data_IF_837579115347
#
_entry.id   IF_837579115347
#
_cell.length_a   1.000
_cell.length_b   1.000
_cell.length_c   1.000
_cell.angle_alpha   90.00
_cell.angle_beta   90.00
_cell.angle_gamma   90.00
#
_symmetry.space_group_name_H-M   'P 1'
#
loop_
_entity.id
_entity.type
_entity.pdbx_description
1 polymer ?
#
# COMPACT_ATOMS: atom_id res chain seq x y z
N UNK A 1 -0.98 18.87 1.77
CA UNK A 1 -0.13 17.58 1.04
C UNK A 1 0.04 16.46 1.07
N UNK A 2 -0.20 15.48 0.70
CA UNK A 2 -0.51 14.43 1.36
C UNK A 2 0.65 13.34 0.21
N UNK A 3 1.66 12.28 0.85
CA UNK A 3 2.22 11.68 -0.02
C UNK A 3 2.11 10.09 0.61
N UNK A 4 1.85 9.19 -0.82
CA UNK A 4 1.77 7.73 -0.44
C UNK A 4 2.71 7.30 -0.95
N UNK A 5 3.21 6.32 -0.33
CA UNK A 5 4.08 5.39 -0.43
C UNK A 5 4.13 4.22 -1.00
N UNK A 6 4.51 3.59 -1.84
CA UNK A 6 4.15 2.20 -2.10
C UNK A 6 4.85 1.28 -2.16
N UNK A 7 4.79 0.18 -1.73
CA UNK A 7 5.69 -1.35 -2.13
C UNK A 7 4.57 -2.44 -2.47
N UNK A 8 5.15 -3.49 -2.97
CA UNK A 8 4.34 -4.78 -3.18
C UNK A 8 4.97 -5.92 -2.28
N UNK A 9 3.99 -6.86 -2.45
CA UNK A 9 3.96 -8.36 -1.69
C UNK A 9 3.59 -9.39 -2.32
N UNK A 10 4.50 -10.26 -2.75
CA UNK A 10 4.51 -11.61 -3.77
C UNK A 10 4.78 -11.70 -5.31
N UNK A 11 4.93 -12.72 -5.94
CA UNK A 11 5.38 -12.45 -7.26
C UNK A 11 4.44 -12.93 -8.22
N UNK A 12 3.95 -12.11 -9.28
CA UNK A 12 2.70 -11.92 -10.19
C UNK A 12 2.62 -13.21 -11.04
N UNK A 13 3.85 -14.05 -11.46
CA UNK A 13 4.35 -15.10 -12.12
C UNK A 13 4.25 -16.41 -11.56
N UNK A 14 4.26 -16.11 -10.74
CA UNK A 14 4.54 -17.45 -9.31
C UNK A 14 3.69 -17.46 -8.17
N UNK A 15 2.67 -16.80 -7.77
CA UNK A 15 1.79 -16.52 -6.97
C UNK A 15 0.23 -16.87 -7.17
N UNK A 16 -0.22 -17.10 -5.89
CA UNK A 16 -1.74 -17.11 -5.65
C UNK A 16 -2.52 -15.90 -5.15
N UNK A 17 -1.28 -14.76 -4.90
CA UNK A 17 -1.98 -13.85 -4.42
C UNK A 17 -0.87 -12.52 -4.89
N UNK A 18 -0.84 -11.34 -5.38
CA UNK A 18 -0.08 -10.60 -5.20
C UNK A 18 -0.88 -8.86 -4.40
N UNK A 19 -0.06 -8.35 -3.35
CA UNK A 19 -0.58 -7.73 -2.46
C UNK A 19 0.38 -6.28 -3.85
N UNK A 20 -0.42 -4.85 -3.34
CA UNK A 20 0.13 -3.85 -3.73
C UNK A 20 -0.69 -2.61 -2.71
N UNK A 21 0.31 -1.89 -2.28
CA UNK A 21 -0.16 -0.87 -1.07
C UNK A 21 0.56 -0.26 -0.42
N UNK A 22 0.45 0.83 0.44
CA UNK A 22 1.59 0.89 1.52
C UNK A 22 0.65 2.25 2.80
N UNK A 23 1.41 3.03 2.62
CA UNK A 23 0.79 4.26 3.43
C UNK A 23 0.94 5.81 3.04
N UNK A 24 -0.56 6.55 3.16
CA UNK A 24 -0.36 7.74 3.06
C UNK A 24 -0.03 8.79 4.15
N UNK A 25 0.68 9.63 4.49
CA UNK A 25 1.14 10.61 5.22
C UNK A 25 0.93 12.39 4.50
N UNK A 26 0.18 12.62 5.16
CA UNK A 26 0.27 14.29 5.24
C UNK A 26 1.95 14.98 5.59
N UNK A 27 1.87 15.58 4.55
CA UNK A 27 3.16 16.46 4.65
C UNK A 27 3.58 17.34 6.21
N UNK A 28 2.68 17.89 6.58
CA UNK A 28 2.57 18.31 8.37
C UNK A 28 3.14 17.32 9.01
N UNK A 29 3.23 15.79 8.87
CA UNK A 29 3.08 14.92 10.19
C UNK A 29 4.11 13.89 9.84
N UNK A 30 4.55 14.08 8.38
CA UNK A 30 5.96 13.46 8.04
C UNK A 30 6.88 13.75 9.25
N UNK A 31 7.32 14.83 10.05
CA UNK A 31 8.30 15.06 10.83
C UNK A 31 8.23 14.08 11.71
N UNK A 32 7.08 13.89 11.88
CA UNK A 32 6.68 13.35 13.59
C UNK A 32 6.61 11.57 13.26
N UNK A 33 6.62 11.47 12.53
CA UNK A 33 6.36 9.57 11.62
C UNK A 33 8.15 9.16 11.40
N UNK A 34 8.95 10.35 10.96
CA UNK A 34 10.38 9.88 10.99
C UNK A 34 11.16 9.79 12.05
N UNK A 35 10.62 10.51 13.35
CA UNK A 35 11.16 10.45 14.52
C UNK A 35 10.79 9.64 15.20
N UNK A 36 9.80 9.25 15.27
CA UNK A 36 9.05 8.41 15.68
C UNK A 36 9.75 6.94 15.36
N UNK A 37 9.91 6.72 14.08
CA UNK A 37 10.72 5.71 13.62
C UNK A 37 12.03 5.55 13.80
N UNK A 38 12.86 6.65 13.42
CA UNK A 38 14.15 6.81 14.07
C UNK A 38 14.36 6.85 15.43
N UNK A 39 13.88 7.04 16.63
CA UNK A 39 13.66 6.69 18.05
C UNK A 39 13.51 5.40 18.34
N UNK A 40 12.46 4.82 17.49
CA UNK A 40 12.06 3.16 17.90
C UNK A 40 13.19 2.41 17.32
N UNK A 41 14.54 2.81 16.28
CA UNK A 41 15.40 2.07 15.95
C UNK A 41 16.70 2.43 16.81
N UNK A 42 16.86 3.57 17.25
CA UNK A 42 17.91 3.85 18.11
C UNK A 42 17.69 3.12 19.40
N UNK A 43 16.25 3.16 19.93
CA UNK A 43 16.22 2.60 21.21
C UNK A 43 16.65 1.28 21.36
N UNK A 44 16.21 0.57 19.86
CA UNK A 44 16.67 -0.71 20.50
C UNK A 44 18.10 -1.14 19.40
N UNK A 45 19.47 -0.43 19.76
CA UNK A 45 20.08 -0.66 19.33
C UNK A 45 20.28 -0.61 17.67
N UNK A 46 19.60 -0.59 16.72
CA UNK A 46 19.18 -0.87 15.06
C UNK A 46 19.90 0.15 14.51
N UNK A 47 20.91 0.08 13.60
CA UNK A 47 21.42 0.81 12.44
C UNK A 47 20.52 1.63 11.30
N UNK A 48 20.29 2.97 11.64
CA UNK A 48 19.52 3.68 11.10
C UNK A 48 19.81 3.71 9.26
N UNK A 49 21.00 3.13 8.77
CA UNK A 49 21.49 3.19 7.75
C UNK A 49 21.01 1.64 6.95
N UNK A 50 20.56 0.68 7.85
CA UNK A 50 19.98 -0.79 7.62
C UNK A 50 18.73 -0.64 7.73
N UNK A 51 17.99 -1.06 6.94
CA UNK A 51 17.03 -1.33 6.26
C UNK A 51 16.15 -2.46 7.40
N UNK A 52 14.48 -2.23 7.61
CA UNK A 52 14.10 -2.79 8.06
C UNK A 52 13.20 -3.66 6.83
N UNK A 53 13.30 -4.74 6.54
CA UNK A 53 12.08 -5.46 5.78
C UNK A 53 11.01 -6.84 6.61
N UNK A 54 10.24 -6.59 6.11
CA UNK A 54 9.15 -7.88 6.20
C UNK A 54 10.06 -9.10 6.40
N UNK A 55 10.83 -9.16 5.16
CA UNK A 55 11.18 -10.50 4.98
C UNK A 55 12.70 -10.80 5.61
N UNK A 56 13.05 -10.01 6.25
CA UNK A 56 14.19 -9.70 7.88
C UNK A 56 13.38 -10.13 8.67
N UNK A 57 12.59 -9.60 8.72
CA UNK A 57 11.45 -10.39 10.39
C UNK A 57 11.49 -12.16 9.69
N UNK A 58 10.67 -12.21 9.08
CA UNK A 58 10.52 -13.72 8.79
C UNK A 58 11.79 -14.70 8.78
N UNK A 59 12.68 -14.36 8.56
CA UNK A 59 13.84 -14.94 8.70
C UNK A 59 14.83 -14.69 10.09
N UNK A 60 14.22 -14.28 10.89
CA UNK A 60 14.94 -13.95 11.90
C UNK A 60 16.17 -12.69 11.80
N UNK A 61 16.56 -12.53 11.01
CA UNK A 61 17.30 -11.42 10.78
C UNK A 61 16.97 -9.67 11.77
N UNK A 62 15.69 -9.84 11.58
CA UNK A 62 15.08 -8.66 12.82
C UNK A 62 14.98 -9.52 14.30
N UNK A 63 15.39 -8.82 15.56
CA UNK A 63 15.13 -9.20 16.26
C UNK A 63 13.90 -9.19 16.56
N UNK A 64 12.81 -10.21 17.60
CA UNK A 64 11.34 -10.10 17.30
C UNK A 64 11.19 -8.59 18.48
N UNK A 65 11.67 -8.57 19.22
CA UNK A 65 11.36 -7.33 20.42
C UNK A 65 11.60 -5.67 19.59
N UNK A 66 12.55 -5.95 18.46
CA UNK A 66 12.63 -5.02 17.48
C UNK A 66 11.40 -4.95 16.48
N UNK A 67 10.72 -5.68 16.09
CA UNK A 67 9.82 -6.12 15.35
C UNK A 67 8.37 -5.93 15.82
N UNK A 68 8.37 -5.94 17.02
CA UNK A 68 7.37 -5.43 18.23
C UNK A 68 7.22 -4.16 18.34
N UNK A 69 8.44 -3.31 18.64
CA UNK A 69 8.61 -1.88 18.82
C UNK A 69 8.16 -1.32 17.01
N UNK A 70 8.68 -1.63 16.42
CA UNK A 70 8.17 -1.35 14.99
C UNK A 70 6.90 -1.07 15.00
N UNK A 71 6.02 -2.30 15.13
CA UNK A 71 4.86 -2.69 14.69
C UNK A 71 3.34 -1.48 15.99
N UNK A 72 4.60 -1.12 17.07
CA UNK A 72 3.56 -0.41 17.88
C UNK A 72 3.32 0.59 18.00
N UNK A 73 5.06 1.06 17.41
CA UNK A 73 5.06 2.47 16.80
C UNK A 73 4.04 2.85 15.97
N UNK A 74 4.37 2.18 14.46
CA UNK A 74 3.51 2.15 13.29
C UNK A 74 2.10 2.23 13.83
N UNK A 75 1.40 1.86 14.72
CA UNK A 75 0.13 1.60 15.32
C UNK A 75 -0.06 2.61 15.74
N UNK A 76 0.29 4.03 16.24
CA UNK A 76 0.08 5.06 16.93
C UNK A 76 0.47 5.98 15.99
N UNK A 77 1.46 5.78 14.76
CA UNK A 77 1.81 6.53 13.80
C UNK A 77 0.54 7.65 13.28
N UNK A 78 0.95 8.88 12.50
CA UNK A 78 -0.57 9.23 11.60
C UNK A 78 -0.28 9.12 10.05
N UNK A 79 -0.36 7.97 9.69
CA UNK A 79 -0.38 7.56 8.69
C UNK A 79 -2.49 6.70 8.36
N UNK A 80 -2.47 7.25 7.10
CA UNK A 80 -3.52 5.77 6.68
C UNK A 80 -3.17 4.92 5.81
N UNK A 81 -3.27 3.57 5.87
CA UNK A 81 -3.03 2.53 4.86
C UNK A 81 -4.01 1.93 4.15
N UNK A 82 -3.85 1.68 3.09
CA UNK A 82 -4.44 0.91 2.27
C UNK A 82 -3.58 -0.28 1.30
N UNK A 83 -4.41 -1.06 1.16
CA UNK A 83 -3.99 -2.61 0.51
C UNK A 83 -4.91 -2.62 -0.39
N UNK A 84 -4.51 -3.27 -1.19
CA UNK A 84 -5.08 -4.21 -2.62
C UNK A 84 -4.56 -5.42 -2.75
N UNK A 85 -5.28 -6.10 -2.60
CA UNK A 85 -4.87 -7.73 -3.00
C UNK A 85 -5.91 -8.69 -3.84
N UNK A 86 -5.02 -9.18 -5.01
CA UNK A 86 -5.05 -9.09 -6.19
C UNK A 86 -4.93 -10.64 -6.32
N UNK A 87 -6.21 -11.64 -6.49
CA UNK A 87 -6.17 -13.18 -6.32
C UNK A 87 -5.66 -13.34 -8.13
N UNK A 88 -4.78 -13.96 -8.20
CA UNK A 88 -3.85 -14.53 -9.27
C UNK A 88 -4.61 -15.65 -10.16
N UNK A 89 -5.68 -16.57 -9.04
CA UNK A 89 -5.83 -17.68 -9.64
C UNK A 89 -8.03 -17.10 -9.92
N UNK A 90 -8.57 -16.24 -9.04
CA UNK A 90 -9.81 -15.88 -10.14
C UNK A 90 -9.84 -14.96 -10.46
N UNK A 91 -8.54 -14.45 -10.42
CA UNK A 91 -8.56 -12.92 -11.82
C UNK A 91 -8.32 -12.73 -13.22
N UNK A 92 -8.00 -13.76 -13.65
CA UNK A 92 -7.89 -14.47 -14.92
C UNK A 92 -9.49 -15.09 -15.38
N UNK A 93 -10.24 -15.94 -14.65
CA UNK A 93 -11.08 -16.56 -14.68
C UNK A 93 -12.43 -15.38 -14.41
N UNK A 94 -12.68 -14.61 -14.08
CA UNK A 94 -13.42 -13.66 -13.95
C UNK A 94 -13.52 -12.21 -14.45
N UNK A 95 -11.99 -11.70 -14.13
CA UNK A 95 -12.25 -10.00 -14.56
C UNK A 95 -10.50 -10.22 -15.80
N UNK A 96 -10.94 -11.08 -17.14
CA UNK A 96 -10.13 -11.19 -17.58
C UNK A 96 -8.98 -9.91 -18.37
N UNK A 97 -9.81 -9.15 -18.43
CA UNK A 97 -9.23 -7.54 -18.53
C UNK A 97 -7.77 -6.96 -17.93
N UNK A 98 -8.45 -7.53 -16.49
CA UNK A 98 -7.33 -6.69 -15.50
C UNK A 98 -5.77 -7.60 -14.81
N UNK A 99 -6.11 -9.31 -15.58
CA UNK A 99 -5.15 -9.98 -15.66
C UNK A 99 -4.48 -10.85 -16.53
N UNK A 100 -4.40 -9.57 -17.58
CA UNK A 100 -3.91 -10.79 -19.17
C UNK A 100 -2.72 -10.69 -19.03
N UNK A 101 -1.60 -9.71 -18.68
CA UNK A 101 -0.35 -9.68 -18.17
C UNK A 101 0.04 -9.37 -16.76
N UNK A 102 1.10 -9.33 -16.13
CA UNK A 102 1.74 -8.88 -14.97
C UNK A 102 1.50 -7.64 -14.82
N UNK A 103 1.80 -6.59 -16.55
CA UNK A 103 1.70 -5.57 -16.02
C UNK A 103 0.31 -4.84 -15.94
N UNK A 104 -0.89 -5.64 -16.17
CA UNK A 104 -1.99 -5.59 -16.32
C UNK A 104 -2.19 -5.76 -14.52
N UNK A 105 -1.78 -6.13 -14.31
CA UNK A 105 -2.06 -7.09 -12.86
C UNK A 105 -1.44 -5.90 -11.93
N UNK A 106 -0.64 -5.36 -12.42
CA UNK A 106 -0.23 -4.33 -11.56
C UNK A 106 -0.73 -2.42 -11.97
N UNK A 107 -0.95 -2.74 -13.15
CA UNK A 107 -1.79 -1.39 -13.20
C UNK A 107 -3.36 -1.62 -12.15
N UNK A 108 -3.53 -2.33 -12.52
CA UNK A 108 -5.17 -3.12 -11.79
C UNK A 108 -4.89 -2.68 -10.21
N UNK A 109 -4.10 -3.20 -9.65
CA UNK A 109 -3.76 -2.50 -7.90
C UNK A 109 -3.57 -1.26 -7.95
N UNK A 110 -2.57 -0.57 -8.92
CA UNK A 110 -2.17 0.44 -8.73
C UNK A 110 -3.50 1.57 -9.00
N UNK A 111 -4.20 1.46 -9.93
CA UNK A 111 -5.48 2.14 -10.25
C UNK A 111 -6.62 2.22 -8.92
N UNK A 112 -6.94 0.70 -8.74
CA UNK A 112 -7.41 0.95 -7.10
C UNK A 112 -7.13 1.90 -5.60
N UNK A 113 -5.41 1.75 -6.04
CA UNK A 113 -4.67 3.03 -4.86
C UNK A 113 -4.84 4.25 -5.13
N UNK A 114 -4.49 4.48 -6.36
CA UNK A 114 -5.12 5.96 -6.81
C UNK A 114 -5.86 6.55 -6.79
N UNK A 115 -7.16 5.31 -6.58
CA UNK A 115 -9.06 5.93 -6.66
C UNK A 115 -8.90 5.69 -5.31
N UNK A 116 -8.49 5.21 -3.89
CA UNK A 116 -8.57 5.41 -2.78
C UNK A 116 -7.84 6.52 -1.96
N UNK A 117 -6.42 7.07 -2.13
CA UNK A 117 -5.28 8.13 -2.21
C UNK A 117 -6.47 9.16 -2.74
N UNK A 118 -7.09 9.31 -3.74
CA UNK A 118 -7.79 10.62 -4.22
C UNK A 118 -9.00 10.45 -3.76
N UNK A 119 -9.95 9.95 -3.09
CA UNK A 119 -10.47 9.89 -2.04
C UNK A 119 -10.32 10.60 -0.66
N UNK A 120 -9.39 10.15 -0.28
CA UNK A 120 -8.78 10.85 0.70
C UNK A 120 -8.23 12.21 0.48
N UNK A 121 -7.72 12.75 -0.65
CA UNK A 121 -7.02 14.10 -0.76
C UNK A 121 -8.57 14.97 -1.10
N UNK A 122 -9.77 13.79 -1.56
CA UNK A 122 -11.08 14.99 -1.63
C UNK A 122 -11.91 15.18 -0.50
N UNK A 123 -11.62 14.12 0.81
CA UNK A 123 -12.38 14.53 1.66
C UNK A 123 -11.81 15.67 2.83
N UNK A 124 -10.20 15.13 2.46
CA UNK A 124 -9.47 16.68 3.22
C UNK A 124 -9.03 17.72 2.73
N UNK A 125 -9.66 17.70 1.00
CA UNK A 125 -9.45 18.83 0.47
C UNK A 125 -8.20 19.02 0.52
N UNK A 126 -7.09 18.01 -0.14
CA UNK A 126 -5.50 18.53 -0.21
C UNK A 126 -5.31 17.89 -1.24
N UNK A 127 -4.15 17.89 -2.03
CA UNK A 127 -3.16 17.52 -3.15
C UNK A 127 -2.33 16.25 -2.74
N UNK A 128 -2.00 15.64 -3.56
CA UNK A 128 -1.09 14.62 -3.45
C UNK A 128 -0.47 14.30 -4.29
N UNK A 129 0.90 13.15 -3.86
CA UNK A 129 1.39 12.70 -4.74
C UNK A 129 1.77 11.39 -4.13
N UNK A 130 2.28 10.42 -5.48
CA UNK A 130 2.45 8.95 -5.07
C UNK A 130 4.10 8.79 -5.51
N UNK A 131 4.35 8.07 -4.62
CA UNK A 131 6.29 7.56 -4.60
C UNK A 131 6.26 5.94 -4.29
N UNK A 132 6.91 5.46 -5.13
CA UNK A 132 7.01 4.29 -5.27
C UNK A 132 8.24 3.58 -5.59
N UNK A 133 8.95 2.26 -4.78
CA UNK A 133 9.89 1.61 -4.96
C UNK A 133 10.34 1.29 -6.16
N UNK A 134 11.87 1.52 -6.86
CA UNK A 134 12.07 1.24 -7.97
C UNK A 134 12.72 -0.09 -8.51
N UNK A 135 11.59 0.06 -10.13
CA UNK A 135 11.98 -1.62 -10.06
C UNK A 135 12.94 -1.73 -11.43
N UNK A 136 13.99 -1.92 -11.34
CA UNK A 136 14.58 -1.82 -12.75
C UNK A 136 14.37 -1.26 -13.89
N UNK A 137 15.00 -0.08 -14.97
CA UNK A 137 14.92 0.76 -15.45
C UNK A 137 13.93 0.55 -16.77
N UNK A 138 13.43 -0.52 -17.48
CA UNK A 138 12.70 -1.35 -18.33
C UNK A 138 11.12 -0.69 -17.53
N UNK A 139 11.30 -1.15 -16.57
CA UNK A 139 9.52 -1.47 -16.07
C UNK A 139 9.29 0.51 -15.41
N UNK A 140 10.66 1.17 -15.24
CA UNK A 140 10.12 2.43 -14.83
C UNK A 140 9.65 3.38 -15.93
N UNK A 141 10.11 3.06 -17.02
CA UNK A 141 9.32 3.56 -18.38
C UNK A 141 7.96 3.25 -18.68
N UNK A 142 7.66 2.31 -18.21
CA UNK A 142 5.75 1.69 -18.57
C UNK A 142 5.58 2.59 -17.63
N UNK A 143 5.79 2.26 -16.09
CA UNK A 143 5.30 2.51 -15.04
C UNK A 143 4.80 3.90 -15.08
N UNK A 144 5.72 4.98 -15.55
CA UNK A 144 5.68 6.53 -15.67
C UNK A 144 4.61 6.86 -17.04
N UNK A 145 4.62 5.99 -18.29
CA UNK A 145 3.33 5.87 -19.01
C UNK A 145 2.19 5.83 -18.66
N UNK A 146 2.22 4.60 -17.71
CA UNK A 146 0.41 4.81 -16.78
C UNK A 146 0.39 5.47 -15.95
N UNK A 147 1.38 6.17 -15.51
CA UNK A 147 1.21 7.61 -14.33
C UNK A 147 0.63 8.20 -15.38
N UNK A 148 1.62 9.03 -16.65
CA UNK A 148 0.64 9.92 -16.93
C UNK A 148 -0.18 9.73 -18.09
N UNK A 149 -0.78 8.57 -18.27
CA UNK A 149 -2.47 8.72 -18.51
C UNK A 149 -3.21 8.16 -17.72
N UNK A 150 -3.03 7.63 -16.45
CA UNK A 150 -3.77 7.95 -15.45
C UNK A 150 -4.20 9.21 -14.63
N UNK A 151 -3.01 10.32 -15.30
CA UNK A 151 -3.10 11.85 -14.25
C UNK A 151 -3.74 12.10 -15.16
N UNK A 152 -3.85 12.42 -16.61
CA UNK A 152 -4.55 13.07 -17.69
C UNK A 152 -6.00 12.21 -18.04
N UNK A 153 -6.35 11.22 -17.70
CA UNK A 153 -7.57 10.76 -18.48
C UNK A 153 -7.76 9.72 -17.18
N UNK A 154 -7.92 9.46 -15.90
CA UNK A 154 -8.41 9.41 -14.36
C UNK A 154 -8.34 7.46 -14.61
N UNK A 155 -9.21 6.97 -14.27
CA UNK A 155 -9.45 5.45 -14.41
C UNK A 155 -10.86 5.43 -14.98
N UNK A 156 -11.30 4.23 -15.38
CA UNK A 156 -12.63 3.93 -15.45
C UNK A 156 -13.63 4.41 -14.91
N UNK A 157 -13.29 4.36 -13.87
CA UNK A 157 -14.48 4.75 -12.62
C UNK A 157 -14.44 6.32 -12.17
N UNK A 158 -13.49 7.07 -12.44
CA UNK A 158 -12.93 8.39 -11.82
C UNK A 158 -11.90 9.49 -12.49
N UNK A 159 -12.30 10.75 -12.20
CA UNK A 159 -10.88 11.74 -12.60
C UNK A 159 -10.31 11.82 -11.41
N UNK A 160 -9.06 11.85 -11.48
CA UNK A 160 -7.53 11.92 -10.33
C UNK A 160 -7.33 13.32 -10.03
N UNK A 161 -7.86 14.60 -10.14
CA UNK A 161 -7.55 16.08 -10.51
C UNK A 161 -6.35 16.36 -9.15
N UNK A 162 -6.77 15.27 -8.17
CA UNK A 162 -6.00 16.06 -6.69
C UNK A 162 -4.89 15.36 -6.98
N UNK A 163 -4.53 14.20 -7.52
CA UNK A 163 -2.77 14.02 -7.79
C UNK A 163 -1.87 14.89 -8.81
N UNK A 164 -1.12 15.51 -8.20
CA UNK A 164 -0.44 17.10 -9.06
C UNK A 164 0.68 16.06 -9.98
N UNK A 165 1.27 15.04 -10.17
CA UNK A 165 2.12 14.67 -10.74
C UNK A 165 2.23 12.87 -10.59
N UNK A 166 2.50 12.47 -11.54
CA UNK A 166 3.03 11.07 -11.20
C UNK A 166 4.36 10.17 -11.02
N UNK A 167 4.37 10.02 -9.87
CA UNK A 167 5.55 8.53 -9.97
C UNK A 167 7.07 9.00 -9.27
N UNK A 168 7.33 9.15 -8.06
CA UNK A 168 8.75 9.27 -8.16
C UNK A 168 9.61 7.91 -7.54
N UNK A 169 10.41 7.27 -8.08
CA UNK A 169 11.33 6.30 -7.72
C UNK A 169 12.20 6.68 -6.72
N UNK A 170 12.53 6.50 -5.85
CA UNK A 170 13.47 6.28 -4.78
C UNK A 170 13.93 4.88 -4.36
N UNK A 171 15.30 5.05 -3.91
CA UNK A 171 16.03 3.87 -3.30
C UNK A 171 15.09 3.52 -1.52
N UNK A 172 14.49 2.69 -1.69
CA UNK A 172 13.89 2.10 -0.76
C UNK A 172 14.76 2.07 0.72
N UNK A 173 15.51 1.74 0.60
CA UNK A 173 16.71 2.25 1.53
C UNK A 173 17.33 3.54 2.24
N UNK A 174 16.60 4.38 1.98
CA UNK A 174 16.82 5.62 2.25
C UNK A 174 15.40 6.02 2.61
N UNK A 175 14.36 5.63 1.89
CA UNK A 175 12.94 5.94 2.92
C UNK A 175 12.18 4.90 3.77
N UNK A 176 11.92 6.21 4.91
CA UNK A 176 10.97 5.69 5.51
C UNK A 176 9.67 5.59 5.29
N UNK A 177 9.20 6.04 4.68
CA UNK A 177 7.84 6.29 3.83
C UNK A 177 7.88 4.50 3.30
N UNK A 178 8.51 4.17 2.20
CA UNK A 178 8.71 3.17 1.79
C UNK A 178 8.76 1.68 2.39
N UNK A 179 9.82 1.94 3.09
CA UNK A 179 10.18 1.14 4.56
C UNK A 179 8.58 0.71 5.48
N UNK A 180 8.22 1.54 5.60
CA UNK A 180 6.65 1.32 6.36
C UNK A 180 5.63 0.73 5.40
N UNK A 181 5.39 1.32 3.91
CA UNK A 181 4.92 0.93 3.14
C UNK A 181 5.06 -1.09 2.85
N UNK A 182 6.82 -1.26 2.74
CA UNK A 182 6.96 -2.74 3.31
C UNK A 182 6.24 -3.60 3.86
N UNK A 183 6.50 -2.97 5.33
CA UNK A 183 5.83 -4.09 6.12
C UNK A 183 4.54 -3.81 6.31
N UNK A 184 3.38 -2.83 5.75
CA UNK A 184 2.10 -3.09 5.88
C UNK A 184 1.58 -3.56 4.50
N UNK A 185 2.05 -3.72 3.51
CA UNK A 185 1.78 -5.05 2.77
C UNK A 185 2.04 -6.00 2.31
N UNK A 186 3.54 -6.76 3.15
CA UNK A 186 3.82 -7.64 3.26
C UNK A 186 3.60 -8.24 4.43
N UNK A 187 3.28 -7.63 5.53
CA UNK A 187 2.26 -8.40 6.81
C UNK A 187 0.95 -8.55 6.24
N UNK A 188 0.35 -7.55 5.93
CA UNK A 188 -1.13 -7.85 5.16
C UNK A 188 -1.30 -9.40 4.26
N UNK A 189 -0.53 -9.09 3.15
CA UNK A 189 -0.46 -10.32 2.39
C UNK A 189 -0.35 -11.64 2.93
N UNK A 190 1.10 -11.35 4.46
CA UNK A 190 1.30 -12.63 4.78
C UNK A 190 -0.08 -13.32 5.81
N UNK A 191 -1.05 -12.45 6.14
CA UNK A 191 -2.23 -12.91 7.17
C UNK A 191 -3.18 -13.19 6.53
N UNK A 192 -3.19 -12.78 5.30
CA UNK A 192 -4.34 -13.76 3.70
C UNK A 192 -3.98 -15.06 3.50
N UNK A 193 -2.49 -14.89 3.46
CA UNK A 193 -2.20 -16.76 2.63
C UNK A 193 -2.46 -17.56 3.55
N UNK A 194 -1.85 -17.27 4.85
CA UNK A 194 -2.26 -18.03 5.85
C UNK A 194 -2.07 -18.02 7.37
N UNK A 195 -2.52 -18.47 8.58
CA UNK A 195 -2.04 -18.58 10.25
C UNK A 195 -0.36 -18.48 9.81
N UNK A 196 -0.33 -16.93 9.97
CA UNK A 196 1.05 -16.66 10.49
C UNK A 196 1.43 -15.28 11.63
N UNK A 197 2.74 -14.87 11.99
CA UNK A 197 2.91 -13.82 12.28
C UNK A 197 1.97 -12.44 11.97
N UNK A 198 2.32 -12.28 10.48
CA UNK A 198 1.26 -11.52 9.69
C UNK A 198 0.05 -10.77 10.35
N UNK A 199 -0.69 -11.94 10.64
CA UNK A 199 -2.37 -11.60 11.29
C UNK A 199 -2.17 -11.30 12.94
N UNK A 200 -1.05 -11.17 13.65
CA UNK A 200 -1.01 -10.90 14.93
C UNK A 200 -0.50 -9.34 14.62
N UNK A 201 0.64 -9.04 13.68
CA UNK A 201 0.69 -7.46 13.71
C UNK A 201 -0.48 -6.53 12.43
N UNK A 202 -1.54 -7.61 11.94
CA UNK A 202 -2.44 -6.78 11.22
C UNK A 202 -3.77 -6.35 12.06
N UNK A 203 -3.50 -6.98 13.27
CA UNK A 203 -4.61 -6.38 14.24
C UNK A 203 -3.99 -5.38 14.75
N UNK A 204 -2.69 -5.18 15.06
CA UNK A 204 -2.17 -3.92 15.38
C UNK A 204 -2.48 -2.49 14.65
N UNK A 205 -2.41 -2.92 13.66
CA UNK A 205 -1.93 -1.79 12.36
C UNK A 205 -3.66 -1.70 12.16
N UNK A 206 -4.68 -2.99 12.20
CA UNK A 206 -6.08 -2.02 11.53
C UNK A 206 -6.76 -1.02 11.80
N UNK A 207 -6.38 -0.21 13.08
CA UNK A 207 -6.66 1.08 13.06
C UNK A 207 -6.35 2.05 12.39
N UNK A 208 -5.26 2.03 11.43
CA UNK A 208 -4.49 2.72 10.77
C UNK A 208 -5.19 2.59 9.09
N UNK A 209 -5.67 1.37 8.82
CA UNK A 209 -6.34 1.32 7.69
C UNK A 209 -7.37 2.25 7.03
N UNK A 210 -7.65 2.62 6.35
CA UNK A 210 -8.87 3.32 5.55
C UNK A 210 -9.89 2.83 6.01
N UNK A 211 -11.36 3.29 6.32
CA UNK A 211 -12.23 3.01 6.64
C UNK A 211 -13.55 3.81 5.92
N UNK A 212 -14.69 3.44 5.80
CA UNK A 212 -15.59 4.06 5.11
C UNK A 212 -16.41 4.82 6.20
N UNK A 213 -16.35 6.27 5.88
CA UNK A 213 -16.21 6.93 6.95
C UNK A 213 -17.82 7.15 7.75
N UNK A 214 -18.92 6.29 6.95
CA UNK A 214 -20.34 6.37 7.51
C UNK A 214 -20.56 4.86 8.26
N UNK A 215 -19.93 3.70 7.82
CA UNK A 215 -20.43 3.17 8.14
C UNK A 215 -19.24 1.87 8.81
N UNK A 216 -17.92 2.43 8.92
CA UNK A 216 -16.71 1.90 9.39
C UNK A 216 -16.20 0.91 9.08
N UNK A 217 -16.51 0.33 7.56
CA UNK A 217 -16.13 -0.63 6.96
C UNK A 217 -14.75 -0.76 6.14
N UNK A 218 -13.89 -1.28 6.66
CA UNK A 218 -12.72 -1.83 6.04
C UNK A 218 -12.58 -2.30 4.83
N UNK A 219 -13.45 -3.04 4.26
CA UNK A 219 -13.46 -4.27 2.90
C UNK A 219 -13.74 -3.11 2.25
N UNK A 220 -12.98 -3.27 0.70
CA UNK A 220 -13.38 -2.59 -0.05
C UNK A 220 -12.95 -1.05 -0.05
N UNK A 221 -12.53 -0.38 1.25
CA UNK A 221 -11.82 1.11 1.75
C UNK A 221 -9.98 0.72 1.91
N UNK A 222 -9.64 0.55 3.05
CA UNK A 222 -8.89 0.61 3.23
C UNK A 222 -8.26 -0.85 2.70
N UNK A 223 -8.70 -2.01 2.67
CA UNK A 223 -8.87 -3.44 1.97
C UNK A 223 -9.58 -3.62 1.06
N UNK A 224 -8.43 -3.72 -0.23
CA UNK A 224 -9.90 -4.40 -1.44
C UNK A 224 -8.80 -5.15 -1.67
N UNK A 225 -9.87 -6.49 -1.67
CA UNK A 225 -9.68 -7.85 -2.57
C UNK A 225 -10.19 -7.64 -3.96
N UNK A 226 -9.52 -7.88 -5.20
CA UNK A 226 -10.02 -8.25 -6.31
C UNK A 226 -9.87 -9.38 -7.30
N UNK A 227 -10.41 -10.58 -7.40
CA UNK A 227 -11.69 -10.08 -7.69
C UNK A 227 -12.16 -10.40 -6.67
N UNK A 228 -13.63 -10.02 -6.01
CA UNK A 228 -14.42 -10.03 -4.96
C UNK A 228 -14.88 -11.76 -4.78
N UNK A 229 -14.69 -12.30 -4.15
CA UNK A 229 -14.91 -13.97 -3.76
C UNK A 229 -16.34 -14.13 -3.91
N UNK A 230 -16.94 -13.27 -3.62
CA UNK A 230 -18.43 -13.10 -3.57
C UNK A 230 -18.81 -11.69 -4.01
N UNK A 231 -19.30 -11.68 -5.12
CA UNK A 231 -19.97 -10.46 -5.73
C UNK A 231 -20.70 -9.95 -4.76
N UNK A 232 -20.44 -8.71 -4.11
CA UNK A 232 -21.40 -7.38 -3.98
C UNK A 232 -22.27 -7.15 -4.86
N UNK A 233 -23.72 -7.21 -4.26
CA UNK A 233 -24.38 -6.41 -5.44
C UNK A 233 -23.98 -4.48 -5.64
N UNK A 234 -23.36 -4.08 -6.66
CA UNK A 234 -23.14 -2.86 -6.54
C UNK A 234 -24.24 -2.08 -6.47
N UNK A 235 -24.85 -1.51 -4.88
CA UNK A 235 -25.42 -0.92 -4.63
C UNK A 235 -25.07 0.51 -5.24
N UNK A 236 -26.13 1.34 -6.20
CA UNK A 236 -26.05 2.47 -6.71
C UNK A 236 -25.34 3.53 -5.61
N UNK A 237 -25.27 3.18 -4.36
CA UNK A 237 -24.34 3.61 -3.82
C UNK A 237 -22.96 4.27 -4.05
N UNK A 238 -22.61 5.26 -4.62
CA UNK A 238 -21.27 6.20 -4.98
C UNK A 238 -20.86 5.47 -3.90
N UNK A 239 -19.66 4.78 -4.18
CA UNK A 239 -18.52 5.05 -2.69
C UNK A 239 -18.13 6.82 -3.05
N UNK A 240 -18.50 7.13 -2.05
CA UNK A 240 -19.06 8.21 -1.20
C UNK A 240 -20.44 9.31 -1.83
#
# INVERSE_FOLDING_TARGET
MHLLFLDESGKIDQGRLFALGGIAVRDTDWPHLRELWQETLSAAGWPLDREIKWHGIRKGEVPPALADAVFAALASAPFTAYVTLLDLELGPEREPDFFRTPEDVYATGLMFLAERFHHLLDAEDDLGLIVVDSRFREDDQRLRRFFADLTKDGTPYMQLPRIVEGLFLGPSHYSIGLQCADLVVAMTANAERGPGQGRGYLKKLLPRFAVHPATGELDGVGLKRFPEAVPRPREKHRLF
#
